data_IF_101618611148
#
_entry.id   IF_101618611148
#
_cell.length_a   1.000
_cell.length_b   1.000
_cell.length_c   1.000
_cell.angle_alpha   90.00
_cell.angle_beta   90.00
_cell.angle_gamma   90.00
#
_symmetry.space_group_name_H-M   'P 1'
#
loop_
_entity.id
_entity.type
_entity.pdbx_description
1 polymer ?
#
# COMPACT_ATOMS: atom_id res chain seq x y z
N UNK A 1 -39.49 -36.11 -7.46
CA UNK A 1 -38.49 -34.98 -7.13
C UNK A 1 -38.58 -35.12 -5.87
N UNK A 2 -37.50 -34.69 -4.82
CA UNK A 2 -37.11 -34.82 -3.79
C UNK A 2 -37.16 -33.62 -3.43
N UNK A 3 -37.84 -32.60 -2.25
CA UNK A 3 -38.11 -31.78 -1.71
C UNK A 3 -37.16 -31.08 -1.08
N UNK A 4 -36.63 -31.53 -0.55
CA UNK A 4 -35.14 -31.45 -0.22
C UNK A 4 -33.86 -31.14 -0.62
N UNK A 5 -33.77 -31.48 -2.37
CA UNK A 5 -32.62 -32.05 -3.58
C UNK A 5 -33.04 -29.96 -3.71
N UNK A 6 -33.66 -30.04 -4.03
CA UNK A 6 -34.44 -28.50 -4.30
C UNK A 6 -34.23 -27.33 -3.42
N UNK A 7 -34.27 -27.23 -2.07
CA UNK A 7 -34.09 -26.23 -1.00
C UNK A 7 -32.88 -25.86 -0.88
N UNK A 8 -31.59 -27.13 -1.10
CA UNK A 8 -30.33 -27.00 -1.11
C UNK A 8 -29.73 -26.60 -2.64
N UNK A 9 -29.99 -27.17 -3.25
CA UNK A 9 -29.92 -25.57 -4.63
C UNK A 9 -29.86 -24.50 -4.50
N UNK A 10 -31.39 -24.29 -3.77
CA UNK A 10 -31.85 -22.57 -3.56
C UNK A 10 -30.79 -21.69 -2.68
N UNK A 11 -30.56 -22.99 -1.09
CA UNK A 11 -29.25 -22.04 -0.78
C UNK A 11 -28.08 -21.88 -0.82
N UNK A 12 -27.60 -22.67 -2.02
CA UNK A 12 -26.10 -22.77 -2.44
C UNK A 12 -25.76 -21.21 -3.43
N UNK A 13 -27.05 -21.16 -4.44
CA UNK A 13 -27.36 -20.33 -4.97
C UNK A 13 -27.40 -18.99 -3.90
N UNK A 14 -27.75 -18.82 -3.73
CA UNK A 14 -27.95 -17.69 -2.53
C UNK A 14 -26.63 -17.67 -1.79
N UNK A 15 -25.78 -18.22 -1.28
CA UNK A 15 -24.78 -18.06 -1.41
C UNK A 15 -23.86 -17.75 -1.87
N UNK A 16 -23.48 -17.78 -3.23
CA UNK A 16 -23.11 -17.47 -4.07
C UNK A 16 -23.42 -16.44 -4.57
N UNK A 17 -24.45 -15.89 -4.43
CA UNK A 17 -24.99 -14.48 -5.10
C UNK A 17 -24.53 -13.84 -4.22
N UNK A 18 -24.70 -14.20 -3.06
CA UNK A 18 -23.98 -12.99 -1.58
C UNK A 18 -22.74 -13.08 -1.69
N UNK A 19 -22.07 -13.79 -2.04
CA UNK A 19 -20.30 -13.68 -2.08
C UNK A 19 -19.94 -12.85 -3.36
N UNK A 20 -20.71 -12.92 -4.61
CA UNK A 20 -20.32 -12.26 -5.77
C UNK A 20 -20.78 -10.45 -5.13
N UNK A 21 -21.86 -10.38 -4.50
CA UNK A 21 -22.08 -9.13 -4.21
C UNK A 21 -21.34 -8.38 -3.62
N UNK A 22 -20.90 -8.73 -2.53
CA UNK A 22 -19.61 -8.19 -1.18
C UNK A 22 -18.27 -8.56 -2.33
N UNK A 23 -18.04 -9.43 -3.37
CA UNK A 23 -16.92 -8.89 -3.78
C UNK A 23 -17.06 -7.94 -4.65
N UNK A 24 -18.72 -7.67 -5.54
CA UNK A 24 -18.64 -6.42 -6.83
C UNK A 24 -18.80 -5.20 -5.58
N UNK A 25 -19.22 -5.10 -4.19
CA UNK A 25 -19.02 -3.88 -3.37
C UNK A 25 -18.24 -3.75 -2.88
N UNK A 26 -17.04 -4.61 -2.36
CA UNK A 26 -15.40 -4.17 -2.30
C UNK A 26 -15.06 -3.55 -3.69
N UNK A 27 -15.15 -4.08 -4.84
CA UNK A 27 -14.69 -3.89 -6.15
C UNK A 27 -14.83 -1.86 -6.15
N UNK A 28 -16.70 -1.91 -5.85
CA UNK A 28 -16.90 -0.38 -6.00
C UNK A 28 -16.12 0.02 -5.48
N UNK A 29 -16.14 -0.12 -3.74
CA UNK A 29 -15.39 0.53 -3.07
C UNK A 29 -13.95 0.97 -3.15
N UNK A 30 -13.19 -0.16 -3.99
CA UNK A 30 -11.78 0.75 -4.51
C UNK A 30 -11.97 1.63 -5.27
N UNK A 31 -13.18 1.47 -6.28
CA UNK A 31 -13.07 2.23 -7.24
C UNK A 31 -13.75 3.36 -7.14
N UNK A 32 -14.10 3.80 -5.78
CA UNK A 32 -14.67 5.01 -5.49
C UNK A 32 -13.65 6.16 -4.51
N UNK A 33 -12.95 5.03 -4.05
CA UNK A 33 -12.11 5.73 -3.13
C UNK A 33 -10.51 6.35 -4.47
N UNK A 34 -10.65 6.23 -5.42
CA UNK A 34 -9.98 6.27 -6.67
C UNK A 34 -10.40 7.82 -7.72
N UNK A 35 -11.93 7.94 -7.34
CA UNK A 35 -12.30 9.25 -7.98
C UNK A 35 -12.31 10.59 -6.86
N UNK A 36 -11.62 10.33 -5.74
CA UNK A 36 -11.76 11.60 -4.74
C UNK A 36 -9.89 12.08 -4.20
N UNK A 37 -9.19 11.96 -5.35
CA UNK A 37 -8.23 13.23 -5.15
C UNK A 37 -7.48 13.81 -6.77
N UNK A 38 -8.67 13.93 -7.50
CA UNK A 38 -7.98 14.92 -8.73
C UNK A 38 -7.90 16.62 -8.32
N UNK A 39 -7.16 16.91 -7.60
CA UNK A 39 -6.41 18.04 -7.55
C UNK A 39 -5.17 18.31 -8.16
N UNK A 40 -5.83 18.38 -9.32
CA UNK A 40 -5.16 18.65 -10.19
C UNK A 40 -4.87 20.41 -10.36
N UNK A 41 -3.24 20.24 -10.11
CA UNK A 41 -2.18 21.41 -10.98
C UNK A 41 -1.00 21.82 -10.01
N UNK A 42 -0.21 20.64 -10.43
CA UNK A 42 1.04 20.45 -10.51
C UNK A 42 2.12 19.40 -10.95
N UNK A 43 1.36 18.41 -11.43
CA UNK A 43 1.06 16.96 -12.04
C UNK A 43 1.99 16.78 -13.46
N UNK A 44 1.79 17.88 -14.31
CA UNK A 44 2.42 18.10 -15.94
C UNK A 44 4.03 17.47 -15.52
N UNK A 45 4.70 18.07 -15.20
CA UNK A 45 5.89 18.26 -14.97
C UNK A 45 6.43 16.59 -14.35
N UNK A 46 5.85 15.60 -13.99
CA UNK A 46 5.55 14.59 -13.18
C UNK A 46 5.43 13.29 -14.21
N UNK A 47 4.77 13.53 -15.39
CA UNK A 47 4.22 12.67 -16.44
C UNK A 47 5.59 12.52 -17.42
N UNK A 48 5.23 14.05 -17.33
CA UNK A 48 6.88 14.00 -18.45
C UNK A 48 8.21 13.27 -17.99
N UNK A 49 8.58 13.32 -16.87
CA UNK A 49 9.48 12.77 -16.28
C UNK A 49 9.81 10.70 -16.68
N UNK A 50 8.52 10.62 -16.41
CA UNK A 50 7.91 9.39 -16.40
C UNK A 50 7.80 8.63 -18.08
N UNK A 51 7.06 9.54 -18.44
CA UNK A 51 7.45 9.12 -20.27
C UNK A 51 8.95 9.20 -20.82
N UNK A 52 9.70 9.86 -20.04
CA UNK A 52 11.23 9.82 -20.71
C UNK A 52 12.10 9.14 -20.39
N UNK A 53 11.75 8.47 -19.49
CA UNK A 53 12.79 7.12 -18.20
C UNK A 53 12.17 5.79 -19.45
N UNK A 54 10.61 5.71 -19.92
CA UNK A 54 10.10 4.72 -20.04
C UNK A 54 11.16 4.38 -21.60
N UNK A 55 11.58 5.78 -22.04
CA UNK A 55 11.91 5.69 -23.67
C UNK A 55 13.49 4.34 -23.72
N UNK A 56 14.25 4.77 -22.92
CA UNK A 56 15.85 4.12 -23.14
C UNK A 56 15.82 2.78 -22.36
N UNK A 57 15.16 2.09 -21.99
CA UNK A 57 14.87 0.78 -21.21
C UNK A 57 14.89 -0.62 -21.69
N UNK A 58 15.25 -0.89 -23.35
CA UNK A 58 15.15 -2.08 -23.90
C UNK A 58 15.97 -2.74 -23.47
N UNK A 59 16.60 -3.18 -22.64
CA UNK A 59 17.74 -3.82 -22.20
C UNK A 59 18.20 -3.56 -20.65
N UNK A 60 17.27 -3.46 -20.11
CA UNK A 60 17.79 -3.53 -18.53
C UNK A 60 16.63 -4.69 -17.28
N UNK A 61 17.61 -5.08 -16.75
CA UNK A 61 16.35 -5.95 -16.09
C UNK A 61 15.65 -4.61 -14.77
N UNK A 62 14.47 -4.80 -14.95
CA UNK A 62 13.23 -4.25 -14.54
C UNK A 62 13.20 -4.90 -13.02
N UNK A 63 13.34 -4.11 -11.78
CA UNK A 63 13.07 -4.21 -10.87
C UNK A 63 11.52 -4.74 -10.48
N UNK A 64 11.39 -5.60 -10.08
CA UNK A 64 9.86 -6.10 -9.08
C UNK A 64 9.85 -5.82 -8.04
N UNK A 65 8.72 -5.36 -7.38
CA UNK A 65 8.19 -5.57 -5.90
C UNK A 65 8.83 -6.39 -5.18
N UNK A 66 8.79 -6.40 -3.90
CA UNK A 66 9.07 -7.55 -2.88
C UNK A 66 7.46 -7.68 -2.71
N UNK A 67 7.05 -9.14 -2.66
CA UNK A 67 5.75 -9.68 -1.77
C UNK A 67 5.46 -8.58 -1.00
N UNK A 68 4.08 -8.06 -0.18
CA UNK A 68 3.37 -7.46 0.23
C UNK A 68 3.71 -8.42 1.73
N UNK A 69 3.80 -9.68 1.67
CA UNK A 69 3.47 -10.63 3.11
C UNK A 69 5.29 -10.10 3.34
N UNK A 70 6.11 -10.48 2.48
CA UNK A 70 7.78 -10.24 2.67
C UNK A 70 7.86 -9.28 3.60
N UNK A 71 7.39 -7.88 3.02
CA UNK A 71 7.63 -6.40 3.88
C UNK A 71 6.88 -6.28 4.90
N UNK A 72 5.94 -7.39 5.10
CA UNK A 72 5.03 -7.38 6.38
C UNK A 72 6.09 -7.61 7.26
N UNK A 73 6.23 -9.00 6.78
CA UNK A 73 7.17 -9.74 7.82
C UNK A 73 8.82 -8.88 8.18
N UNK A 74 9.35 -8.40 7.34
CA UNK A 74 10.65 -7.15 7.68
C UNK A 74 9.87 -6.07 8.56
N UNK A 75 8.74 -5.70 8.03
CA UNK A 75 8.42 -4.63 9.12
C UNK A 75 8.49 -5.17 10.67
N UNK A 76 7.68 -6.11 10.89
CA UNK A 76 7.22 -6.83 12.30
C UNK A 76 8.59 -7.36 12.85
N UNK A 77 9.59 -7.98 11.99
CA UNK A 77 10.92 -8.28 12.44
C UNK A 77 11.30 -6.61 13.37
N UNK A 78 11.26 -5.72 12.89
CA UNK A 78 11.98 -4.36 12.86
C UNK A 78 11.39 -3.69 14.02
N UNK A 79 10.11 -3.52 14.15
CA UNK A 79 9.34 -3.18 15.08
C UNK A 79 8.80 -3.74 16.57
N UNK A 80 9.23 -5.07 16.51
CA UNK A 80 8.88 -6.21 17.36
C UNK A 80 7.44 -6.34 17.58
N UNK A 81 6.73 -6.10 16.54
CA UNK A 81 5.26 -6.06 16.47
C UNK A 81 4.87 -7.14 16.59
N UNK A 82 3.89 -8.26 17.76
CA UNK A 82 3.13 -8.75 18.29
C UNK A 82 2.15 -8.35 18.38
N UNK A 83 1.14 -9.66 18.49
CA UNK A 83 -0.19 -9.16 19.06
C UNK A 83 -0.79 -8.63 20.28
N UNK A 84 0.82 -9.02 20.95
CA UNK A 84 0.68 -8.23 22.46
C UNK A 84 0.89 -7.16 22.62
N UNK A 85 1.93 -6.82 22.04
CA UNK A 85 2.37 -5.35 21.85
C UNK A 85 1.50 -4.65 21.19
N UNK A 86 1.13 -5.07 19.68
CA UNK A 86 -0.14 -3.90 19.25
C UNK A 86 -1.29 -3.83 20.11
N UNK A 87 -1.84 -4.83 20.93
CA UNK A 87 -2.97 -4.59 21.80
C UNK A 87 -2.56 -3.42 22.80
N UNK A 88 -1.23 -3.83 23.07
CA UNK A 88 -0.87 -2.43 24.19
C UNK A 88 -1.20 -1.19 23.47
N UNK A 89 -0.52 -1.26 22.70
CA UNK A 89 -0.70 0.14 21.92
C UNK A 89 -2.07 0.29 21.20
N UNK A 90 -2.74 -0.43 21.76
CA UNK A 90 -4.87 -0.18 21.44
C UNK A 90 -4.62 -0.39 19.67
N UNK A 91 -3.95 -0.70 19.00
CA UNK A 91 -4.08 -0.80 17.58
C UNK A 91 -5.07 -1.94 17.58
N UNK A 92 -5.83 -1.87 16.20
CA UNK A 92 -7.05 -2.40 16.06
C UNK A 92 -6.79 -2.90 14.43
N UNK A 93 -6.15 -2.07 13.78
CA UNK A 93 -5.81 -2.84 12.30
C UNK A 93 -4.33 -2.67 12.20
N UNK A 94 -3.47 -3.19 11.52
CA UNK A 94 -2.56 -2.83 10.48
C UNK A 94 -2.63 -2.41 9.26
N UNK A 95 -2.86 -1.39 8.98
CA UNK A 95 -2.92 -1.06 6.87
C UNK A 95 -1.31 -1.19 6.23
N UNK A 96 -1.24 -2.04 4.82
CA UNK A 96 -0.26 -2.05 4.14
C UNK A 96 -0.60 -1.39 2.86
N UNK A 97 0.28 -0.40 2.44
CA UNK A 97 0.06 -0.06 1.12
C UNK A 97 1.45 0.58 0.42
N UNK A 98 1.06 0.24 -1.06
CA UNK A 98 2.08 0.32 -1.80
C UNK A 98 2.05 2.09 -2.30
N UNK A 99 3.09 2.87 -2.10
CA UNK A 99 3.32 3.97 -1.91
C UNK A 99 4.63 4.80 -2.91
N UNK A 100 4.59 5.62 -3.47
CA UNK A 100 5.51 6.18 -3.96
C UNK A 100 6.33 7.71 -3.07
N UNK A 101 7.47 8.01 -3.10
CA UNK A 101 7.87 9.12 -2.25
C UNK A 101 9.46 9.22 -2.49
N UNK A 102 10.56 10.50 -1.51
CA UNK A 102 11.64 9.95 -1.92
C UNK A 102 11.95 10.16 -0.28
N UNK A 103 13.41 9.88 -0.15
CA UNK A 103 14.00 9.83 0.88
C UNK A 103 15.09 10.51 0.62
N UNK A 104 14.86 11.10 1.99
CA UNK A 104 16.87 11.74 2.46
C UNK A 104 17.64 10.64 3.06
N UNK A 105 18.87 11.59 3.63
CA UNK A 105 19.42 10.86 5.21
C UNK A 105 18.70 10.47 6.00
N UNK A 106 17.87 11.12 6.31
CA UNK A 106 17.04 11.49 7.37
C UNK A 106 15.64 11.54 7.19
N UNK A 107 14.82 11.79 6.44
CA UNK A 107 13.66 11.66 6.61
C UNK A 107 12.74 10.99 4.82
N UNK A 108 11.99 10.44 5.50
CA UNK A 108 11.26 10.30 3.88
C UNK A 108 9.95 10.77 3.86
N UNK A 109 9.72 10.95 2.75
CA UNK A 109 7.78 11.70 2.47
C UNK A 109 7.56 10.72 1.14
N UNK A 110 5.95 10.47 2.08
CA UNK A 110 5.33 10.30 0.91
C UNK A 110 4.42 11.10 0.03
N UNK A 111 4.76 11.02 -1.20
CA UNK A 111 3.50 11.15 -2.33
C UNK A 111 3.01 10.15 -2.31
N UNK A 112 1.62 10.33 -3.46
CA UNK A 112 0.32 10.02 -3.43
C UNK A 112 0.51 8.71 -3.26
N UNK A 113 -0.97 7.56 -2.93
CA UNK A 113 -0.82 6.22 -3.53
C UNK A 113 -0.44 5.64 -4.80
N UNK A 114 0.09 4.84 -5.38
CA UNK A 114 0.31 3.94 -6.55
C UNK A 114 -0.53 4.15 -7.56
N UNK A 115 -1.03 4.72 -8.29
CA UNK A 115 -2.62 4.22 -8.88
C UNK A 115 -2.24 3.43 -9.91
N UNK A 116 -0.93 3.22 -10.62
CA UNK A 116 -0.64 2.06 -11.67
C UNK A 116 0.75 1.09 -11.64
N UNK A 117 0.51 0.19 -11.45
CA UNK A 117 2.06 -0.40 -11.48
C UNK A 117 2.96 0.08 -12.40
N UNK A 118 4.66 0.09 -11.25
CA UNK A 118 5.71 1.19 -11.90
C UNK A 118 6.24 -0.34 -13.11
N UNK A 119 6.85 0.34 -14.19
CA UNK A 119 7.55 -1.08 -15.04
C UNK A 119 8.70 -1.19 -13.96
N UNK A 120 9.22 -0.27 -13.33
CA UNK A 120 10.60 -0.28 -12.57
C UNK A 120 10.46 0.17 -11.04
N UNK A 121 11.00 -0.61 -10.30
CA UNK A 121 10.33 -0.21 -8.75
C UNK A 121 11.75 0.31 -8.55
N UNK A 122 13.28 0.18 -9.23
CA UNK A 122 14.52 0.97 -8.69
C UNK A 122 14.44 1.81 -8.40
N UNK A 123 15.02 2.23 -6.99
CA UNK A 123 15.09 3.37 -6.75
C UNK A 123 16.09 4.46 -7.35
N UNK A 124 15.75 5.64 -7.87
CA UNK A 124 16.23 6.97 -8.35
C UNK A 124 16.66 7.85 -7.50
N UNK A 125 18.33 8.18 -7.75
CA UNK A 125 18.82 9.18 -7.08
C UNK A 125 18.95 10.25 -8.07
N UNK A 126 18.71 12.02 -7.67
CA UNK A 126 19.02 13.05 -8.06
C UNK A 126 19.25 14.22 -6.65
N UNK A 127 20.26 14.52 -6.95
CA UNK A 127 21.01 15.36 -5.98
C UNK A 127 20.74 15.33 -4.51
N UNK A 128 21.42 13.91 -4.22
CA UNK A 128 21.13 13.70 -2.94
C UNK A 128 19.98 13.45 -2.31
N UNK A 129 18.73 12.71 -3.34
CA UNK A 129 17.64 12.89 -2.63
C UNK A 129 17.40 11.31 -3.61
N UNK A 130 16.69 10.34 -2.63
CA UNK A 130 16.25 9.19 -3.09
C UNK A 130 14.43 8.85 -3.54
N UNK A 131 14.44 8.55 -4.80
CA UNK A 131 12.72 8.66 -4.89
C UNK A 131 12.59 6.89 -5.37
N UNK A 132 11.75 6.50 -4.71
CA UNK A 132 11.29 5.23 -4.85
C UNK A 132 10.04 4.66 -4.23
N UNK A 133 9.67 3.16 -5.14
CA UNK A 133 8.44 2.84 -4.31
C UNK A 133 8.80 1.91 -3.20
N UNK A 134 7.69 2.18 -1.78
CA UNK A 134 8.14 1.60 -0.53
C UNK A 134 6.49 0.97 -0.12
N UNK A 135 6.95 0.07 0.55
CA UNK A 135 5.24 -0.40 1.51
C UNK A 135 5.54 0.42 2.78
N UNK A 136 4.35 0.83 2.85
CA UNK A 136 3.62 2.15 3.82
C UNK A 136 2.84 0.67 4.96
N UNK A 137 3.72 0.48 6.10
CA UNK A 137 2.93 -0.53 7.18
C UNK A 137 2.47 0.71 8.21
N UNK A 138 1.30 0.90 8.57
CA UNK A 138 0.61 1.39 9.39
C UNK A 138 -0.50 0.82 10.19
N UNK A 139 0.47 0.67 11.70
CA UNK A 139 -0.58 0.12 12.73
C UNK A 139 -1.75 1.90 13.12
N UNK A 140 -3.06 1.50 13.23
CA UNK A 140 -3.93 2.28 13.64
C UNK A 140 -5.01 2.21 14.98
N UNK A 141 -5.02 2.92 15.62
CA UNK A 141 -6.02 3.28 16.98
C UNK A 141 -7.34 3.25 16.62
N UNK A 142 -8.38 2.50 17.14
CA UNK A 142 -9.88 2.94 17.08
C UNK A 142 -10.12 4.22 17.42
N UNK A 143 -9.22 4.62 18.15
CA UNK A 143 -9.81 6.21 18.70
C UNK A 143 -10.37 7.24 17.50
N UNK A 144 -9.38 7.11 16.28
CA UNK A 144 -9.48 8.10 15.22
C UNK A 144 -9.48 7.09 14.32
N UNK A 145 -9.42 6.25 14.10
CA UNK A 145 -9.61 5.35 12.34
C UNK A 145 -8.60 5.92 10.80
N UNK A 146 -7.91 7.15 11.56
CA UNK A 146 -7.48 8.48 10.70
C UNK A 146 -5.96 9.05 11.35
N UNK A 147 -5.57 8.94 12.30
CA UNK A 147 -4.41 9.06 13.30
C UNK A 147 -3.24 7.41 13.27
N UNK A 148 -2.57 7.66 12.51
CA UNK A 148 -1.32 6.64 12.84
C UNK A 148 -0.77 6.68 14.43
N UNK A 149 -0.85 5.42 14.44
CA UNK A 149 -0.04 5.39 16.30
C UNK A 149 1.10 5.88 15.96
N UNK A 150 1.78 7.32 16.72
CA UNK A 150 3.07 8.21 16.17
C UNK A 150 4.23 7.40 16.62
N UNK A 151 5.09 7.28 15.85
CA UNK A 151 6.50 7.16 15.61
C UNK A 151 6.52 5.19 15.72
N UNK A 152 5.59 4.83 16.72
CA UNK A 152 5.81 3.37 16.81
C UNK A 152 5.19 2.04 16.51
N UNK A 153 4.24 2.54 15.87
CA UNK A 153 3.16 2.48 14.64
C UNK A 153 2.92 2.74 13.16
N UNK A 154 4.77 2.72 12.56
CA UNK A 154 4.56 3.49 11.70
C UNK A 154 5.98 2.33 10.72
N UNK A 155 5.91 1.90 9.90
CA UNK A 155 6.93 1.65 9.09
C UNK A 155 7.27 1.38 7.85
N UNK A 156 8.52 2.05 6.91
CA UNK A 156 8.37 2.06 5.58
C UNK A 156 9.25 0.94 5.13
N UNK A 157 9.37 0.26 4.36
CA UNK A 157 10.14 -0.71 3.25
C UNK A 157 10.55 -0.26 2.31
N UNK A 158 11.51 -0.41 1.70
CA UNK A 158 11.47 0.23 0.41
C UNK A 158 10.78 -1.46 -0.94
N UNK A 159 10.17 -1.28 -1.89
CA UNK A 159 9.73 -1.90 -2.21
C UNK A 159 10.32 -2.74 -3.15
N UNK A 160 11.53 -2.40 -3.80
CA UNK A 160 12.46 -2.99 -4.68
C UNK A 160 13.75 -3.87 -3.95
N UNK A 161 14.21 -3.53 -2.57
CA UNK A 161 15.05 -3.81 -2.04
C UNK A 161 14.41 -4.73 -0.63
N UNK A 162 13.37 -4.70 0.21
CA UNK A 162 13.45 -4.81 1.44
C UNK A 162 14.45 -3.77 2.46
N UNK A 163 15.06 -3.03 2.08
CA UNK A 163 15.78 -1.91 3.28
C UNK A 163 14.86 -1.37 4.15
N UNK A 164 14.75 -1.29 5.43
CA UNK A 164 13.81 -0.26 5.91
C UNK A 164 14.31 1.06 5.98
N UNK A 165 13.35 2.10 5.70
CA UNK A 165 13.77 3.76 5.51
C UNK A 165 13.42 4.40 6.27
N UNK A 166 14.15 5.61 6.55
CA UNK A 166 13.18 6.60 8.04
C UNK A 166 12.07 6.66 7.63
N UNK A 167 11.71 6.80 8.92
CA UNK A 167 10.22 7.13 9.52
C UNK A 167 9.95 8.84 8.76
N UNK A 168 8.86 9.11 8.28
CA UNK A 168 8.79 10.73 7.89
C UNK A 168 8.60 11.56 9.25
N UNK A 169 9.23 12.39 9.27
CA UNK A 169 9.69 13.35 10.27
C UNK A 169 7.74 14.17 10.52
N UNK A 170 6.99 14.35 9.96
CA UNK A 170 5.60 14.56 9.72
C UNK A 170 4.91 13.71 9.86
N UNK A 171 4.36 13.46 11.32
CA UNK A 171 3.25 12.28 11.37
C UNK A 171 2.49 13.31 11.68
N UNK A 172 1.31 13.59 10.62
CA UNK A 172 -0.22 13.75 10.48
C UNK A 172 0.03 15.30 10.70
#
# INVERSE_FOLDING_TARGET
>A
MNKTSILTVIVVAALVISLCFTAVMYYNESQKNIELTQHKDDNTLYWDLLEKIVVDNQNQTLSQPIPMEDALAIAFERTGWTADTLMELNATRVDVKLVYGYTTSDTAVIENAVMTPALDYSPVNRDGVTYRYMWQIVAYNTASDLMPLTHDGYCLVDAATGEILPTPQNGV
#
